data_IF_468038191351
#
_entry.id   IF_468038191351
#
_cell.length_a   1.000
_cell.length_b   1.000
_cell.length_c   1.000
_cell.angle_alpha   90.00
_cell.angle_beta   90.00
_cell.angle_gamma   90.00
#
_symmetry.space_group_name_H-M   'P 1'
#
loop_
_entity.id
_entity.type
_entity.pdbx_description
1 polymer ?
#
# COMPACT_ATOMS: atom_id res chain seq x y z
N UNK A 1 -68.80 -24.74 -16.54
CA UNK A 1 -68.31 -25.50 -15.16
C UNK A 1 -68.60 -24.36 -14.19
N UNK A 2 -69.66 -24.13 -13.11
CA UNK A 2 -69.88 -23.34 -12.23
C UNK A 2 -68.36 -23.82 -11.30
N UNK A 3 -67.76 -23.01 -11.00
CA UNK A 3 -66.66 -23.98 -9.58
C UNK A 3 -67.69 -23.54 -8.28
N UNK A 4 -67.96 -24.86 -7.82
CA UNK A 4 -68.42 -24.37 -6.07
C UNK A 4 -67.63 -23.73 -5.23
N UNK A 5 -68.42 -22.55 -4.58
CA UNK A 5 -68.29 -21.80 -3.38
C UNK A 5 -66.93 -22.83 -2.32
N UNK A 6 -67.46 -24.03 -2.72
CA UNK A 6 -66.26 -24.90 -1.70
C UNK A 6 -64.90 -25.45 -2.77
N UNK A 7 -65.06 -25.67 -3.62
CA UNK A 7 -63.72 -25.17 -4.45
C UNK A 7 -62.84 -23.83 -4.49
N UNK A 8 -63.63 -22.93 -5.08
CA UNK A 8 -63.11 -21.66 -4.23
C UNK A 8 -62.21 -21.45 -2.99
N UNK A 9 -62.74 -21.97 -1.87
CA UNK A 9 -61.97 -21.68 -0.92
C UNK A 9 -60.92 -22.83 -0.31
N UNK A 10 -60.66 -23.58 -1.03
CA UNK A 10 -60.03 -24.20 -1.38
C UNK A 10 -58.73 -23.77 -1.65
N UNK A 11 -59.55 -23.78 -3.16
CA UNK A 11 -58.26 -22.84 -4.15
C UNK A 11 -57.42 -21.74 -3.35
N UNK A 12 -57.99 -20.94 -1.95
CA UNK A 12 -57.41 -19.60 -1.66
C UNK A 12 -57.00 -19.82 -0.65
N UNK A 13 -57.43 -21.19 0.24
CA UNK A 13 -56.28 -21.27 1.19
C UNK A 13 -54.99 -21.78 0.41
N UNK A 14 -55.02 -22.94 -0.75
CA UNK A 14 -54.03 -23.05 -0.93
C UNK A 14 -53.11 -21.84 -1.38
N UNK A 15 -53.31 -21.07 -2.19
CA UNK A 15 -52.65 -20.13 -2.94
C UNK A 15 -51.98 -18.84 -1.97
N UNK A 16 -52.64 -18.71 -0.59
CA UNK A 16 -52.29 -18.04 0.63
C UNK A 16 -51.57 -18.99 1.21
N UNK A 17 -51.06 -20.27 1.29
CA UNK A 17 -50.51 -20.86 2.16
C UNK A 17 -48.38 -20.86 0.94
N UNK A 18 -49.36 -20.90 -0.32
CA UNK A 18 -48.36 -21.14 -1.57
C UNK A 18 -47.48 -19.41 -1.01
N UNK A 19 -48.25 -18.45 -1.21
CA UNK A 19 -47.61 -17.00 -0.98
C UNK A 19 -46.80 -17.07 0.27
N UNK A 20 -47.30 -17.33 1.41
CA UNK A 20 -46.61 -17.39 2.79
C UNK A 20 -45.38 -18.67 2.62
N UNK A 21 -45.36 -19.46 2.05
CA UNK A 21 -44.04 -19.84 1.88
C UNK A 21 -43.03 -19.10 0.98
N UNK A 22 -43.48 -18.69 -0.20
CA UNK A 22 -42.74 -17.92 -0.71
C UNK A 22 -42.31 -16.76 -0.10
N UNK A 23 -42.79 -16.21 0.46
CA UNK A 23 -42.39 -14.89 1.16
C UNK A 23 -41.43 -15.37 2.28
N UNK A 24 -41.57 -16.67 3.34
CA UNK A 24 -40.53 -16.97 3.78
C UNK A 24 -39.51 -17.50 3.40
N UNK A 25 -39.29 -18.13 1.94
CA UNK A 25 -38.15 -18.35 1.38
C UNK A 25 -37.47 -17.18 0.69
N UNK A 26 -37.97 -16.01 0.42
CA UNK A 26 -37.56 -14.43 -0.36
C UNK A 26 -37.08 -14.47 0.97
N UNK A 27 -37.68 -13.98 2.16
CA UNK A 27 -37.01 -13.66 3.54
C UNK A 27 -35.64 -14.40 4.00
N UNK A 28 -35.90 -15.43 3.61
CA UNK A 28 -34.16 -16.31 4.12
C UNK A 28 -33.19 -16.08 3.04
N UNK A 29 -33.44 -15.90 1.49
CA UNK A 29 -32.49 -15.75 1.00
C UNK A 29 -31.80 -14.19 0.97
N UNK A 30 -33.04 -13.09 1.11
CA UNK A 30 -32.54 -12.07 1.50
C UNK A 30 -31.07 -11.62 2.67
N UNK A 31 -31.70 -12.62 3.70
CA UNK A 31 -30.93 -12.76 4.91
C UNK A 31 -29.06 -13.40 4.43
N UNK A 32 -29.48 -14.23 3.88
CA UNK A 32 -28.03 -15.14 2.93
C UNK A 32 -27.46 -14.53 2.11
N UNK A 33 -28.11 -13.41 1.16
CA UNK A 33 -27.53 -12.71 0.29
C UNK A 33 -27.11 -11.51 1.17
N UNK A 34 -27.45 -10.85 2.19
CA UNK A 34 -26.87 -10.05 2.85
C UNK A 34 -25.46 -10.72 3.50
N UNK A 35 -25.81 -11.82 4.41
CA UNK A 35 -24.57 -12.79 4.63
C UNK A 35 -23.28 -12.80 3.93
N UNK A 36 -23.95 -13.22 2.47
CA UNK A 36 -22.71 -13.66 1.35
C UNK A 36 -22.13 -11.85 1.40
N UNK A 37 -23.03 -10.65 1.15
CA UNK A 37 -22.77 -9.51 0.70
C UNK A 37 -21.69 -8.91 1.84
N UNK A 38 -21.60 -9.40 2.64
CA UNK A 38 -20.77 -8.45 4.30
C UNK A 38 -19.25 -9.73 4.27
N UNK A 39 -19.76 -11.13 4.08
CA UNK A 39 -18.24 -11.53 3.64
C UNK A 39 -17.80 -11.16 2.91
N UNK A 40 -18.21 -10.94 1.68
CA UNK A 40 -17.21 -10.54 0.38
C UNK A 40 -16.94 -9.33 0.70
N UNK A 41 -17.25 -7.99 1.30
CA UNK A 41 -16.53 -7.10 2.32
C UNK A 41 -15.49 -7.47 2.37
N UNK A 42 -15.76 -7.78 3.51
CA UNK A 42 -14.85 -8.82 4.59
C UNK A 42 -13.44 -8.84 3.41
N UNK A 43 -13.66 -9.85 2.41
CA UNK A 43 -12.58 -10.53 1.88
C UNK A 43 -11.70 -9.83 1.19
N UNK A 44 -12.45 -8.54 0.33
CA UNK A 44 -11.98 -7.99 -0.23
C UNK A 44 -10.60 -6.59 0.69
N UNK A 45 -11.67 -6.55 1.64
CA UNK A 45 -10.45 -5.91 2.86
C UNK A 45 -9.42 -6.69 3.16
N UNK A 46 -9.45 -7.62 3.30
CA UNK A 46 -8.45 -8.73 3.31
C UNK A 46 -7.08 -8.84 2.73
N UNK A 47 -8.20 -8.80 1.42
CA UNK A 47 -6.77 -8.84 0.29
C UNK A 47 -6.05 -7.35 -0.17
N UNK A 48 -7.44 -6.39 0.25
CA UNK A 48 -6.14 -4.91 -0.22
C UNK A 48 -5.39 -4.76 0.86
N UNK A 49 -5.52 -5.45 2.57
CA UNK A 49 -4.18 -5.01 3.31
C UNK A 49 -3.20 -6.25 2.81
N UNK A 50 -3.48 -7.31 2.25
CA UNK A 50 -2.10 -8.31 2.13
C UNK A 50 -1.57 -7.74 0.86
N UNK A 51 -2.42 -7.41 -0.01
CA UNK A 51 -1.61 -5.96 -1.21
C UNK A 51 -0.83 -4.82 -0.42
N UNK A 52 -1.00 -3.89 0.28
CA UNK A 52 -0.68 -2.97 0.74
C UNK A 52 0.92 -3.83 1.76
N UNK A 53 0.85 -4.71 2.21
CA UNK A 53 1.54 -5.40 3.12
C UNK A 53 2.60 -6.21 1.67
N UNK A 54 2.24 -6.29 1.10
CA UNK A 54 3.51 -6.92 -0.19
C UNK A 54 4.24 -5.55 -1.31
N UNK A 55 3.69 -4.86 -0.84
CA UNK A 55 3.97 -3.76 -2.02
C UNK A 55 4.87 -2.69 -0.99
N UNK A 56 5.12 -2.66 0.33
CA UNK A 56 5.88 -2.15 1.24
C UNK A 56 6.95 -2.99 1.56
N UNK A 57 8.10 -2.33 1.88
CA UNK A 57 8.99 -3.40 2.38
C UNK A 57 9.11 -3.24 4.07
N UNK A 58 9.30 -4.90 5.10
CA UNK A 58 8.80 -5.11 6.26
C UNK A 58 9.70 -3.86 6.85
N UNK A 59 10.74 -3.67 6.46
CA UNK A 59 12.06 -3.19 7.16
C UNK A 59 11.39 -1.60 7.67
N UNK A 60 11.39 -1.16 6.44
CA UNK A 60 11.41 0.28 5.93
C UNK A 60 10.19 0.78 5.74
N UNK A 61 9.42 0.52 5.93
CA UNK A 61 7.69 0.80 5.65
C UNK A 61 7.69 1.87 4.33
N UNK A 62 8.34 2.13 3.27
CA UNK A 62 8.18 2.26 1.90
C UNK A 62 7.49 1.45 1.25
N UNK A 63 7.77 1.90 -0.12
CA UNK A 63 7.94 1.19 -0.84
C UNK A 63 9.14 -0.18 -1.40
N UNK A 64 8.62 -1.19 -1.21
CA UNK A 64 9.46 -1.97 -1.72
C UNK A 64 9.58 -2.10 -3.96
N UNK A 65 10.80 -3.22 -4.18
CA UNK A 65 11.37 -3.23 -5.40
C UNK A 65 10.20 -3.17 -6.35
N UNK A 66 9.26 -4.19 -6.18
CA UNK A 66 8.14 -4.45 -6.63
C UNK A 66 7.43 -2.92 -6.88
N UNK A 67 6.80 -2.53 -5.84
CA UNK A 67 6.35 -1.31 -5.98
C UNK A 67 6.89 -0.33 -6.54
N UNK A 68 8.04 -0.52 -7.00
CA UNK A 68 9.01 0.59 -7.66
C UNK A 68 8.68 0.47 -9.16
N UNK A 69 8.86 -0.90 -9.34
CA UNK A 69 8.73 -1.22 -11.02
C UNK A 69 7.54 -0.99 -11.15
N UNK A 70 6.30 -1.48 -10.77
CA UNK A 70 5.21 -0.70 -11.31
C UNK A 70 4.79 0.83 -11.41
N UNK A 71 5.30 1.20 -10.42
CA UNK A 71 5.12 2.84 -9.79
C UNK A 71 6.06 3.24 -11.26
N UNK A 72 7.37 2.82 -11.55
CA UNK A 72 8.05 3.53 -13.05
C UNK A 72 7.38 3.22 -14.21
N UNK A 73 6.75 2.18 -14.06
CA UNK A 73 6.02 1.71 -15.66
C UNK A 73 4.75 3.04 -16.04
N UNK A 74 4.10 3.10 -14.94
CA UNK A 74 2.87 3.99 -14.99
C UNK A 74 3.36 5.49 -15.08
N UNK A 75 4.39 5.97 -14.36
CA UNK A 75 4.83 7.41 -14.22
C UNK A 75 5.56 7.59 -15.76
N UNK A 76 6.12 6.18 -16.25
CA UNK A 76 6.78 6.49 -17.85
C UNK A 76 5.45 6.41 -18.43
N UNK A 77 4.39 5.94 -18.42
CA UNK A 77 3.03 6.00 -19.14
C UNK A 77 2.42 7.69 -19.00
N UNK A 78 2.50 7.87 -18.18
CA UNK A 78 1.43 9.39 -17.33
C UNK A 78 2.33 10.42 -18.38
N UNK A 79 3.74 10.85 -18.24
CA UNK A 79 4.93 11.42 -18.85
C UNK A 79 5.07 11.39 -20.32
N UNK A 80 5.14 10.20 -20.86
CA UNK A 80 4.91 10.53 -22.39
C UNK A 80 3.87 10.55 -23.28
N UNK A 81 2.56 10.36 -22.49
CA UNK A 81 1.71 10.93 -22.96
C UNK A 81 1.25 12.08 -22.67
N UNK A 82 1.65 12.75 -22.09
CA UNK A 82 1.44 14.30 -21.50
C UNK A 82 2.65 15.40 -21.70
N UNK A 83 3.70 14.79 -22.60
CA UNK A 83 5.30 15.52 -22.69
C UNK A 83 5.28 15.90 -20.76
N UNK A 84 5.58 15.48 -20.29
CA UNK A 84 5.70 15.86 -18.42
C UNK A 84 7.18 15.14 -18.54
N UNK A 85 7.91 16.02 -17.71
CA UNK A 85 9.20 15.76 -17.18
C UNK A 85 9.39 14.83 -16.28
N UNK A 86 9.83 14.05 -16.41
CA UNK A 86 9.78 12.82 -14.87
C UNK A 86 11.83 12.54 -14.73
N UNK A 87 11.33 12.79 -13.15
CA UNK A 87 12.64 12.56 -12.87
C UNK A 87 13.46 11.03 -12.11
N UNK A 88 13.85 10.31 -12.19
CA UNK A 88 14.45 8.60 -11.46
C UNK A 88 15.47 9.44 -10.39
N UNK A 89 15.72 9.09 -9.22
CA UNK A 89 16.79 9.70 -8.04
C UNK A 89 16.94 8.34 -7.97
N UNK A 90 18.43 7.90 -7.81
CA UNK A 90 18.78 6.67 -7.21
C UNK A 90 19.90 7.61 -5.73
N UNK A 91 19.80 6.44 -4.46
CA UNK A 91 20.22 6.66 -3.20
C UNK A 91 21.15 5.49 -3.10
N UNK A 92 22.36 5.79 -2.74
CA UNK A 92 23.09 4.30 -1.73
C UNK A 92 23.73 4.95 -0.84
N UNK A 93 23.88 4.04 0.44
CA UNK A 93 24.41 4.33 1.62
C UNK A 93 25.97 3.95 1.86
N UNK A 94 27.07 4.97 1.51
CA UNK A 94 28.40 4.87 1.54
C UNK A 94 28.47 4.05 2.55
N UNK A 95 29.66 2.81 2.22
CA UNK A 95 30.47 1.87 3.04
C UNK A 95 29.23 1.27 4.26
N UNK A 96 28.44 1.19 3.81
CA UNK A 96 27.03 0.79 4.86
C UNK A 96 27.31 -0.68 5.07
N UNK A 97 28.12 -1.54 4.70
CA UNK A 97 28.58 -2.72 4.61
C UNK A 97 29.94 -2.96 5.78
N UNK A 98 31.11 -1.37 5.74
CA UNK A 98 31.76 -1.44 6.81
C UNK A 98 31.08 -1.14 7.94
N UNK A 99 30.04 -0.27 8.15
CA UNK A 99 29.42 -0.06 8.82
C UNK A 99 28.71 -1.15 10.02
N UNK A 100 27.60 -1.99 9.04
CA UNK A 100 27.58 -3.02 10.08
C UNK A 100 28.75 -4.11 9.89
N UNK A 101 29.67 -4.05 10.01
CA UNK A 101 30.84 -4.88 10.25
C UNK A 101 31.20 -4.30 12.16
N UNK A 102 31.38 -3.47 12.02
CA UNK A 102 32.00 -2.49 13.02
C UNK A 102 30.80 -2.55 14.00
N UNK A 103 29.47 -2.01 13.96
CA UNK A 103 28.31 -1.41 14.45
C UNK A 103 27.20 -2.71 14.66
N UNK A 104 27.45 -4.11 14.01
CA UNK A 104 26.05 -4.49 13.86
C UNK A 104 25.09 -4.31 13.14
N UNK A 105 24.06 -5.50 11.84
CA UNK A 105 22.87 -5.48 11.22
C UNK A 105 22.15 -4.28 12.03
N UNK A 106 21.81 -5.44 13.50
CA UNK A 106 20.77 -4.27 14.11
C UNK A 106 20.93 -2.67 14.09
N UNK A 107 22.24 -2.23 14.11
CA UNK A 107 22.32 -0.87 13.92
C UNK A 107 22.03 -0.41 12.32
N UNK A 108 22.56 -1.03 11.21
CA UNK A 108 22.26 -0.86 10.19
C UNK A 108 21.01 -1.07 9.75
N UNK A 109 19.69 -1.62 10.41
CA UNK A 109 18.71 -1.94 10.54
C UNK A 109 17.92 -0.10 10.87
N UNK A 110 18.66 0.51 11.96
CA UNK A 110 18.30 1.35 11.96
C UNK A 110 18.60 3.00 11.07
N UNK A 111 19.54 2.52 10.53
CA UNK A 111 20.05 3.49 9.45
C UNK A 111 18.95 3.47 8.11
N UNK A 112 18.83 2.48 8.01
CA UNK A 112 18.28 2.32 6.83
C UNK A 112 16.61 2.63 6.90
N UNK A 113 15.81 2.45 8.00
CA UNK A 113 14.56 3.05 8.46
C UNK A 113 15.09 4.47 8.46
N UNK A 114 15.95 5.49 9.10
CA UNK A 114 16.04 6.66 9.11
C UNK A 114 16.46 7.33 7.70
N UNK A 115 16.71 6.56 6.88
CA UNK A 115 17.22 6.94 5.43
C UNK A 115 15.88 6.77 4.80
N UNK A 116 15.01 5.42 4.76
CA UNK A 116 13.63 5.44 4.28
C UNK A 116 12.74 6.69 4.82
N UNK A 117 12.94 7.18 6.05
CA UNK A 117 11.76 7.76 6.67
C UNK A 117 12.30 9.21 6.50
N UNK A 118 13.45 9.55 5.70
CA UNK A 118 13.50 10.84 5.31
C UNK A 118 13.68 11.49 3.70
N UNK A 119 13.72 9.95 3.29
CA UNK A 119 13.12 9.79 1.86
C UNK A 119 11.99 10.41 1.45
N UNK A 120 10.93 9.62 2.54
CA UNK A 120 9.37 10.06 2.40
C UNK A 120 9.20 11.27 3.18
N UNK A 121 9.70 11.71 3.88
CA UNK A 121 9.44 13.42 4.35
C UNK A 121 9.28 14.03 3.34
N UNK A 122 10.76 13.74 2.51
CA UNK A 122 11.41 15.14 1.81
C UNK A 122 10.39 14.95 0.16
N UNK A 123 10.41 13.72 0.20
CA UNK A 123 9.18 13.89 -1.08
C UNK A 123 7.59 14.27 -0.84
N UNK A 124 7.05 14.47 -2.25
CA UNK A 124 5.34 15.06 -1.98
C UNK A 124 4.68 15.16 -3.07
N UNK A 125 3.40 14.41 -3.11
CA UNK A 125 2.29 14.87 -3.88
C UNK A 125 2.44 12.84 -4.82
N UNK A 126 2.65 12.78 -5.75
CA UNK A 126 2.85 11.89 -6.84
C UNK A 126 3.73 10.99 -6.62
N UNK A 127 4.98 11.53 -5.91
CA UNK A 127 5.84 11.03 -5.77
C UNK A 127 6.39 9.96 -4.85
N UNK A 128 7.14 8.38 -5.42
CA UNK A 128 7.37 7.54 -5.07
C UNK A 128 8.92 7.52 -3.94
N UNK A 129 9.14 6.92 -3.65
CA UNK A 129 10.24 6.53 -2.40
C UNK A 129 9.95 4.84 -2.30
N UNK A 130 11.21 4.25 -2.41
CA UNK A 130 11.26 2.73 -2.69
C UNK A 130 12.34 2.66 -2.01
N UNK A 131 12.86 1.16 -1.23
CA UNK A 131 13.89 0.53 -1.07
C UNK A 131 14.25 -0.42 -2.20
N UNK A 132 15.12 -0.07 -3.15
CA UNK A 132 15.31 -1.05 -4.35
C UNK A 132 16.04 -2.39 -4.05
N UNK A 133 17.03 -1.90 -2.84
CA UNK A 133 18.29 -3.40 -3.16
C UNK A 133 18.75 -3.22 -1.56
N UNK A 134 19.35 -4.15 -0.75
CA UNK A 134 20.12 -3.64 0.54
C UNK A 134 20.51 -2.49 0.85
N UNK A 135 20.90 -1.77 0.63
CA UNK A 135 21.74 -0.13 0.96
C UNK A 135 20.73 0.67 -0.24
N UNK A 136 20.17 0.52 -0.82
CA UNK A 136 19.98 0.94 -2.23
C UNK A 136 18.63 1.57 -2.22
N UNK A 137 18.27 3.08 -2.85
CA UNK A 137 17.06 3.44 -2.32
C UNK A 137 16.74 4.02 -3.83
N UNK A 138 15.43 4.33 -4.34
CA UNK A 138 15.22 5.28 -5.41
C UNK A 138 13.78 5.92 -4.93
N UNK A 139 14.18 7.00 -5.74
CA UNK A 139 12.39 7.93 -6.09
C UNK A 139 12.06 8.14 -7.17
N UNK A 140 10.76 8.41 -7.61
CA UNK A 140 10.18 8.58 -8.71
C UNK A 140 9.85 9.86 -8.13
N UNK A 141 10.29 10.94 -9.47
CA UNK A 141 9.75 12.21 -9.12
C UNK A 141 8.87 12.86 -10.20
N UNK A 142 7.36 12.35 -10.46
CA UNK A 142 6.59 13.38 -11.37
C UNK A 142 6.06 14.32 -11.66
N UNK A 143 6.64 15.07 -13.04
CA UNK A 143 6.79 16.72 -13.15
C UNK A 143 7.27 17.52 -12.61
N UNK A 144 8.91 16.63 -12.50
CA UNK A 144 9.86 17.54 -12.13
C UNK A 144 11.37 17.17 -13.00
N UNK A 145 11.54 18.28 -13.29
CA UNK A 145 13.14 18.53 -14.53
C UNK A 145 14.27 17.88 -13.77
N UNK A 146 15.02 18.11 -14.22
CA UNK A 146 16.84 17.75 -13.62
C UNK A 146 16.99 18.42 -12.76
N UNK A 147 16.65 19.95 -12.65
CA UNK A 147 17.23 20.78 -11.71
C UNK A 147 16.28 20.91 -10.42
N UNK A 148 14.87 20.80 -10.42
CA UNK A 148 14.28 20.26 -9.37
C UNK A 148 14.57 19.15 -8.76
N UNK A 149 15.05 17.61 -9.19
CA UNK A 149 15.56 16.27 -8.63
C UNK A 149 17.15 16.78 -8.17
N UNK A 150 17.60 17.27 -8.65
CA UNK A 150 18.95 17.74 -7.74
C UNK A 150 18.59 18.17 -6.12
N UNK A 151 17.84 19.19 -6.47
CA UNK A 151 17.62 19.99 -5.51
C UNK A 151 16.60 19.30 -4.17
N UNK A 152 15.90 18.22 -4.70
CA UNK A 152 14.69 17.05 -3.80
C UNK A 152 16.59 16.29 -3.07
N UNK A 153 17.18 15.83 -3.83
CA UNK A 153 18.56 15.00 -3.95
C UNK A 153 18.91 15.75 -2.73
N UNK A 154 19.54 17.09 -2.79
CA UNK A 154 20.52 17.47 -2.30
C UNK A 154 19.48 17.84 -0.42
N UNK A 155 18.24 18.29 -0.88
CA UNK A 155 17.25 18.87 0.35
C UNK A 155 17.30 17.12 1.17
N UNK A 156 17.60 15.87 0.59
CA UNK A 156 17.68 14.73 1.43
C UNK A 156 19.03 14.09 2.19
N UNK A 157 19.93 14.45 1.04
CA UNK A 157 21.51 14.55 1.84
C UNK A 157 21.60 15.25 3.21
N UNK A 158 21.03 16.75 2.84
CA UNK A 158 21.55 17.38 4.36
C UNK A 158 20.47 16.90 5.51
N UNK A 159 19.39 16.03 4.78
CA UNK A 159 18.07 16.01 6.27
C UNK A 159 19.19 14.81 6.67
N UNK A 160 19.76 13.52 6.05
CA UNK A 160 19.93 12.51 6.01
C UNK A 160 21.37 13.05 6.63
N UNK A 161 22.62 13.93 6.52
CA UNK A 161 23.57 14.04 7.72
C UNK A 161 23.58 14.89 8.84
N UNK A 162 22.12 15.67 8.92
CA UNK A 162 22.05 16.37 9.87
C UNK A 162 21.07 15.25 11.11
N UNK A 163 21.00 14.27 10.85
CA UNK A 163 20.56 13.22 11.77
C UNK A 163 21.86 12.61 12.46
N UNK A 164 21.43 12.26 14.08
CA UNK A 164 22.60 11.37 14.48
C UNK A 164 22.10 10.14 14.92
N UNK A 165 23.02 9.75 14.71
CA UNK A 165 22.62 7.80 15.14
C UNK A 165 22.96 7.82 16.87
N UNK A 166 21.97 7.29 17.37
CA UNK A 166 22.21 6.83 18.60
C UNK A 166 22.26 5.25 18.83
N UNK A 167 22.84 4.08 19.42
CA UNK A 167 23.06 2.99 19.75
C UNK A 167 22.14 2.59 20.87
N UNK A 168 21.33 2.16 20.20
CA UNK A 168 19.62 2.31 20.93
C UNK A 168 20.14 1.28 22.27
N UNK A 169 20.90 0.17 22.52
CA UNK A 169 21.24 -0.30 23.42
C UNK A 169 22.26 0.58 24.52
N UNK A 170 22.96 1.37 23.90
CA UNK A 170 23.59 1.91 24.94
C UNK A 170 23.56 3.75 25.09
N UNK A 171 22.57 3.80 24.51
CA UNK A 171 22.71 5.57 24.12
C UNK A 171 23.85 6.18 23.36
N UNK A 172 24.65 5.47 23.26
CA UNK A 172 26.11 6.16 22.26
C UNK A 172 25.73 6.53 21.30
N UNK A 173 26.34 7.88 20.89
CA UNK A 173 26.52 8.62 19.41
C UNK A 173 27.41 7.78 18.71
N UNK A 174 26.52 7.27 17.44
CA UNK A 174 27.36 6.62 16.30
C UNK A 174 27.91 7.62 15.75
N UNK A 175 27.68 9.17 15.75
CA UNK A 175 28.06 9.81 14.96
C UNK A 175 27.08 10.57 13.67
N UNK A 176 27.62 11.03 12.67
CA UNK A 176 26.62 11.34 11.81
C UNK A 176 26.63 10.44 10.34
N UNK A 177 25.52 9.82 9.92
CA UNK A 177 25.42 9.17 8.44
C UNK A 177 26.19 9.69 6.85
#
# INVERSE_FOLDING_TARGET
RNISAGDMQVLSAKLLAETRQMQDTNRALEVKLQASRDDIAALQRDLDDVRRESLLGPLTKIANRKSFDQGLDAAIAEASGNNNPLALMLVDIDHFKKFNDSYGHQTGDQVLRLVAMTLKSNIKGKDLAARYGGEEFVAILPHTDVEGAVIVAENIRRAIQAKELLKRSTNEKLGRI
#
